data_IF_739116360029
#
_entry.id   IF_739116360029
#
_cell.length_a   1.000
_cell.length_b   1.000
_cell.length_c   1.000
_cell.angle_alpha   90.00
_cell.angle_beta   90.00
_cell.angle_gamma   90.00
#
_symmetry.space_group_name_H-M   'P 1'
#
loop_
_entity.id
_entity.type
_entity.pdbx_description
1 polymer ?
#
# COMPACT_ATOMS: atom_id res chain seq x y z
N UNK A 1 29.48 -0.41 -13.79
CA UNK A 1 28.48 -0.96 -12.53
C UNK A 1 27.45 0.29 -12.15
N UNK A 2 26.49 0.67 -12.55
CA UNK A 2 25.57 1.58 -11.98
C UNK A 2 25.58 1.76 -10.52
N UNK A 3 25.99 2.96 -10.28
CA UNK A 3 26.40 3.47 -8.84
C UNK A 3 24.36 3.37 -8.09
N UNK A 4 24.52 2.39 -7.32
CA UNK A 4 22.55 2.21 -6.83
C UNK A 4 22.41 3.52 -6.58
N UNK A 5 21.55 4.52 -6.78
CA UNK A 5 21.13 5.98 -6.07
C UNK A 5 20.67 5.09 -4.58
N UNK A 6 21.55 6.18 -3.44
CA UNK A 6 20.54 5.52 -2.07
C UNK A 6 19.18 5.78 -2.12
N UNK A 7 18.61 5.08 -1.69
CA UNK A 7 16.79 5.72 -1.33
C UNK A 7 17.16 6.68 -0.05
N UNK A 8 16.65 7.85 -0.58
CA UNK A 8 16.51 9.06 -0.02
C UNK A 8 15.22 9.19 1.01
N UNK A 9 14.42 8.91 0.32
CA UNK A 9 12.84 9.20 0.19
C UNK A 9 12.11 7.94 -0.46
N UNK A 10 10.80 8.00 0.43
CA UNK A 10 9.77 7.15 -0.30
C UNK A 10 8.55 8.06 -0.52
N UNK A 11 8.38 8.02 -1.34
CA UNK A 11 6.99 9.16 -2.49
C UNK A 11 6.36 8.51 -3.03
N UNK A 12 6.46 7.17 -4.34
CA UNK A 12 5.82 6.98 -5.10
C UNK A 12 6.65 5.15 -5.01
N UNK A 13 5.62 4.63 -5.75
CA UNK A 13 5.93 2.94 -6.32
C UNK A 13 6.95 2.83 -7.33
N UNK A 14 6.93 3.83 -8.05
CA UNK A 14 7.83 4.03 -9.36
C UNK A 14 9.16 3.94 -9.12
N UNK A 15 9.65 4.49 -7.97
CA UNK A 15 11.01 4.42 -7.51
C UNK A 15 11.96 3.39 -7.73
N UNK A 16 10.82 2.22 -6.87
CA UNK A 16 11.53 0.98 -6.51
C UNK A 16 11.86 -0.11 -7.72
N UNK A 17 12.89 -0.33 -7.79
CA UNK A 17 13.61 -1.09 -8.99
C UNK A 17 13.57 -2.76 -8.31
N UNK A 18 12.64 -3.30 -9.07
CA UNK A 18 13.45 -4.76 -9.06
C UNK A 18 14.28 -5.55 -7.97
N UNK A 19 15.18 -4.97 -7.74
CA UNK A 19 16.08 -5.58 -7.24
C UNK A 19 16.24 -5.09 -5.84
N UNK A 20 16.00 -3.58 -5.70
CA UNK A 20 15.50 -3.35 -4.25
C UNK A 20 14.25 -3.51 -3.50
N UNK A 21 13.25 -4.41 -4.45
CA UNK A 21 12.31 -4.84 -3.84
C UNK A 21 12.44 -6.30 -3.80
N UNK A 22 13.06 -6.92 -4.09
CA UNK A 22 13.71 -7.94 -3.61
C UNK A 22 14.70 -8.53 -2.55
N UNK A 23 15.89 -7.31 -2.28
CA UNK A 23 16.44 -7.00 -1.36
C UNK A 23 15.57 -6.66 0.03
N UNK A 24 14.37 -5.77 -0.06
CA UNK A 24 13.70 -5.41 1.16
C UNK A 24 12.83 -6.80 1.53
N UNK A 25 12.68 -7.48 0.45
CA UNK A 25 11.53 -8.70 0.78
C UNK A 25 12.27 -9.92 1.55
N UNK A 26 13.66 -9.84 0.95
CA UNK A 26 14.57 -10.44 1.98
C UNK A 26 14.50 -10.45 3.42
N UNK A 27 15.33 -8.72 3.44
CA UNK A 27 15.05 -8.69 5.05
C UNK A 27 14.16 -8.83 5.84
N UNK A 28 12.66 -8.29 5.13
CA UNK A 28 11.35 -8.31 5.88
C UNK A 28 11.71 -10.15 6.38
N UNK A 29 11.57 -11.18 5.55
CA UNK A 29 11.76 -12.62 5.82
C UNK A 29 12.18 -12.44 7.02
N UNK A 30 13.82 -12.09 7.06
CA UNK A 30 15.00 -12.25 8.34
C UNK A 30 14.44 -11.75 9.18
N UNK A 31 13.48 -10.81 9.05
CA UNK A 31 12.85 -9.55 10.52
C UNK A 31 11.70 -10.42 10.89
N UNK A 32 10.84 -11.29 9.98
CA UNK A 32 9.75 -12.03 10.57
C UNK A 32 10.46 -13.52 11.04
N UNK A 33 11.50 -13.88 10.81
CA UNK A 33 12.33 -15.55 11.23
C UNK A 33 12.90 -14.97 12.26
N UNK A 34 13.63 -14.00 12.41
CA UNK A 34 14.42 -13.70 13.63
C UNK A 34 14.52 -12.67 14.10
N UNK A 35 13.12 -11.96 14.71
CA UNK A 35 12.96 -10.88 14.98
C UNK A 35 13.86 -10.40 16.26
N UNK A 36 14.34 -10.89 16.83
CA UNK A 36 15.66 -10.49 18.57
C UNK A 36 16.95 -10.00 17.62
N UNK A 37 17.57 -10.55 16.37
CA UNK A 37 18.62 -9.95 15.54
C UNK A 37 18.49 -8.60 15.60
N UNK A 38 17.45 -8.11 15.47
CA UNK A 38 17.32 -6.53 15.34
C UNK A 38 16.23 -5.77 15.96
N UNK A 39 16.76 -5.74 17.12
CA UNK A 39 16.36 -5.25 18.09
C UNK A 39 17.69 -4.76 18.28
N UNK A 40 16.93 -3.02 19.01
CA UNK A 40 17.68 -2.05 19.09
C UNK A 40 19.10 -1.57 17.90
N UNK A 41 18.57 -2.04 16.66
CA UNK A 41 19.24 -1.17 14.74
C UNK A 41 19.01 -0.09 14.90
N UNK A 42 18.41 0.17 15.67
CA UNK A 42 17.97 1.73 15.25
C UNK A 42 17.70 2.39 16.54
N UNK A 43 18.29 2.07 17.24
CA UNK A 43 18.38 3.13 19.05
C UNK A 43 18.89 4.18 18.95
N UNK A 44 18.67 4.95 19.80
CA UNK A 44 18.50 6.29 19.60
C UNK A 44 17.59 7.28 18.51
N UNK A 45 17.27 6.32 16.99
CA UNK A 45 17.07 7.07 16.34
C UNK A 45 15.32 7.15 16.19
N UNK A 46 14.80 8.49 15.93
CA UNK A 46 13.29 8.93 16.18
C UNK A 46 12.75 9.09 14.79
N UNK A 47 11.59 8.68 14.72
CA UNK A 47 10.50 8.90 13.87
C UNK A 47 9.49 9.99 14.20
N UNK A 48 9.20 10.31 13.40
CA UNK A 48 8.14 11.38 13.72
C UNK A 48 6.89 10.71 12.32
N UNK A 49 5.53 10.47 12.84
CA UNK A 49 4.76 10.18 12.48
C UNK A 49 3.34 11.38 12.00
N UNK A 50 3.39 11.90 10.90
CA UNK A 50 2.61 13.57 10.82
C UNK A 50 1.43 13.25 10.26
N UNK A 51 0.46 12.85 11.12
CA UNK A 51 -1.31 11.97 10.01
C UNK A 51 -2.12 13.12 10.02
N UNK A 52 -2.29 13.96 8.56
CA UNK A 52 -3.31 14.94 8.60
C UNK A 52 -4.61 14.19 8.12
N UNK A 53 -4.78 12.71 7.69
CA UNK A 53 -6.03 11.75 8.02
C UNK A 53 -5.85 10.76 9.12
N UNK A 54 -6.65 10.13 9.39
CA UNK A 54 -6.87 9.00 10.47
C UNK A 54 -6.09 7.96 9.33
N UNK A 55 -5.79 7.19 10.25
CA UNK A 55 -5.39 6.00 10.03
C UNK A 55 -4.27 5.02 10.72
N UNK A 56 -5.34 4.36 11.47
CA UNK A 56 -4.77 3.73 13.01
C UNK A 56 -3.98 2.42 12.21
N UNK A 57 -4.28 1.73 11.47
CA UNK A 57 -3.61 0.58 10.89
C UNK A 57 -2.09 1.12 10.62
N UNK A 58 -1.62 1.74 9.20
CA UNK A 58 -0.85 2.41 8.92
C UNK A 58 0.20 3.15 10.13
N UNK A 59 -0.23 3.98 11.00
CA UNK A 59 0.24 4.75 11.84
C UNK A 59 0.74 3.64 12.99
N UNK A 60 -0.41 2.74 13.78
CA UNK A 60 0.47 1.66 14.76
C UNK A 60 1.47 0.79 13.86
N UNK A 61 1.35 0.59 12.69
CA UNK A 61 2.33 -0.88 12.03
C UNK A 61 3.69 0.37 12.03
N UNK A 62 3.93 1.46 11.64
CA UNK A 62 4.93 2.42 11.73
C UNK A 62 5.45 2.69 12.91
N UNK A 63 4.69 2.88 13.99
CA UNK A 63 5.33 3.08 14.92
C UNK A 63 5.80 1.99 15.67
N UNK A 64 4.78 0.65 15.91
CA UNK A 64 5.42 -0.85 15.84
C UNK A 64 6.61 -1.33 15.33
N UNK A 65 6.91 -0.95 13.84
CA UNK A 65 8.02 -1.50 13.40
C UNK A 65 9.51 -0.68 14.00
N UNK A 66 9.05 0.79 14.20
CA UNK A 66 10.48 1.75 14.57
C UNK A 66 11.02 1.04 16.38
N UNK A 67 9.87 0.75 16.78
CA UNK A 67 10.01 0.58 18.52
C UNK A 67 10.91 -0.90 18.81
N UNK A 68 10.04 -1.99 17.60
CA UNK A 68 10.77 -3.20 17.32
C UNK A 68 12.57 -2.92 16.86
N UNK A 69 12.56 -2.22 16.42
CA UNK A 69 14.16 -1.85 15.59
C UNK A 69 14.80 -0.98 16.66
N UNK A 70 14.35 -0.61 17.77
CA UNK A 70 14.70 -0.26 19.41
C UNK A 70 14.86 1.31 19.09
N UNK A 71 14.28 2.06 17.88
CA UNK A 71 14.14 3.45 17.91
C UNK A 71 12.57 3.79 18.63
N UNK A 72 12.72 5.40 18.63
CA UNK A 72 11.66 5.65 19.52
C UNK A 72 10.69 6.83 18.41
N UNK A 73 9.28 6.77 18.90
CA UNK A 73 8.47 7.74 17.98
C UNK A 73 7.68 8.74 18.71
N UNK A 74 7.61 9.83 17.85
CA UNK A 74 6.86 10.67 17.80
C UNK A 74 5.92 11.56 17.14
N UNK A 75 4.73 12.10 17.16
CA UNK A 75 3.47 12.21 16.28
C UNK A 75 2.51 12.87 16.43
N UNK A 76 1.20 13.45 15.76
CA UNK A 76 -0.11 13.25 16.03
C UNK A 76 -0.53 12.79 14.96
N UNK A 77 -2.24 12.79 15.97
CA UNK A 77 -3.59 12.17 15.17
C UNK A 77 -3.48 13.40 15.06
N UNK A 78 -4.64 13.34 13.74
CA UNK A 78 -5.56 14.72 13.11
C UNK A 78 -4.44 16.22 13.06
N UNK A 79 -2.89 15.71 12.56
CA UNK A 79 -2.59 16.81 12.55
C UNK A 79 -3.01 18.25 12.11
N UNK A 80 -4.42 18.11 11.34
CA UNK A 80 -4.79 18.94 10.91
C UNK A 80 -5.60 19.49 11.80
N UNK A 81 -6.49 19.24 13.28
CA UNK A 81 -7.31 19.78 13.76
C UNK A 81 -6.26 20.18 15.20
N UNK A 82 -4.98 19.77 15.45
CA UNK A 82 -4.27 19.70 16.89
C UNK A 82 -2.69 20.45 16.73
N UNK A 83 -2.39 21.15 15.69
CA UNK A 83 -1.19 21.17 14.87
C UNK A 83 -1.12 22.60 14.93
N UNK A 84 0.49 22.62 14.75
CA UNK A 84 0.21 24.71 13.69
C UNK A 84 -0.08 24.29 12.78
N UNK A 85 -0.65 23.11 12.27
CA UNK A 85 -1.72 23.53 10.40
C UNK A 85 -3.19 24.36 10.89
N UNK A 86 -3.84 24.17 12.12
CA UNK A 86 -4.87 24.73 12.20
C UNK A 86 -5.00 26.06 12.57
N UNK A 87 -3.74 26.18 12.40
CA UNK A 87 -3.23 27.93 12.62
C UNK A 87 -2.57 28.44 11.11
N UNK A 88 -2.63 27.88 10.19
CA UNK A 88 -2.24 28.49 9.43
C UNK A 88 -1.02 28.13 8.42
N UNK A 89 -0.09 26.80 9.54
CA UNK A 89 1.23 26.57 8.71
C UNK A 89 0.98 25.99 7.85
N UNK A 90 2.18 25.76 6.84
CA UNK A 90 2.05 25.20 5.32
C UNK A 90 2.44 23.81 5.77
N UNK A 91 2.83 22.59 4.99
CA UNK A 91 3.28 21.17 5.40
C UNK A 91 4.78 21.53 4.91
N UNK A 92 5.19 22.46 4.56
CA UNK A 92 6.40 22.17 4.00
C UNK A 92 7.93 23.34 5.40
N UNK A 93 6.68 24.27 5.79
CA UNK A 93 7.48 24.40 7.00
C UNK A 93 6.97 23.65 8.48
N UNK A 94 6.33 22.89 8.48
CA UNK A 94 6.08 21.94 9.49
C UNK A 94 7.21 20.57 9.33
N UNK A 95 7.84 20.38 7.84
CA UNK A 95 8.80 19.28 7.51
C UNK A 95 10.41 19.88 7.89
N UNK A 96 10.58 21.33 7.64
CA UNK A 96 11.52 21.61 8.09
C UNK A 96 11.83 22.10 9.49
N UNK A 97 10.53 22.56 10.20
CA UNK A 97 11.02 22.31 11.66
C UNK A 97 10.90 21.06 12.05
N UNK A 98 10.58 19.69 11.87
CA UNK A 98 9.97 18.43 11.97
C UNK A 98 11.46 17.69 11.60
N UNK A 99 11.95 18.17 10.87
CA UNK A 99 13.33 17.26 10.19
C UNK A 99 14.38 17.55 10.99
N UNK A 100 14.71 18.88 12.00
CA UNK A 100 15.29 19.22 13.01
C UNK A 100 14.94 18.18 14.69
N UNK A 101 13.86 17.42 14.32
CA UNK A 101 13.51 16.34 15.59
C UNK A 101 13.60 15.04 15.98
N UNK A 102 13.78 15.10 14.15
CA UNK A 102 13.33 13.33 13.99
C UNK A 102 14.42 13.04 12.79
N UNK A 103 15.24 11.52 12.51
CA UNK A 103 15.96 11.46 11.81
C UNK A 103 15.15 10.59 10.54
N UNK A 104 13.53 10.22 10.94
CA UNK A 104 12.23 9.78 9.70
C UNK A 104 11.22 10.82 9.53
N UNK A 105 10.44 10.73 8.89
CA UNK A 105 9.38 11.41 8.88
C UNK A 105 8.26 10.88 8.14
N UNK A 106 7.19 10.11 8.42
CA UNK A 106 6.04 9.10 8.14
C UNK A 106 5.24 10.56 7.92
N UNK A 107 5.02 10.63 6.44
CA UNK A 107 3.57 11.66 6.49
C UNK A 107 2.31 11.27 5.42
N UNK A 108 1.16 10.83 6.21
CA UNK A 108 0.25 10.94 5.52
C UNK A 108 -1.24 12.25 5.61
N UNK A 109 -1.12 12.22 4.04
CA UNK A 109 -1.89 13.75 3.75
C UNK A 109 -2.85 13.56 2.78
N UNK A 110 -4.24 14.40 2.70
CA UNK A 110 -5.21 14.41 1.83
C UNK A 110 -4.97 14.79 1.06
N UNK A 111 -3.92 15.44 0.10
CA UNK A 111 -3.20 15.95 -1.17
C UNK A 111 -2.72 15.44 -1.83
N UNK A 112 -2.83 14.81 -2.96
CA UNK A 112 -2.12 14.34 -4.11
C UNK A 112 -0.81 15.33 -4.13
N UNK A 113 -0.03 14.45 -3.99
CA UNK A 113 1.68 15.21 -4.31
C UNK A 113 2.15 15.67 -2.88
N UNK A 114 1.34 15.75 -2.11
CA UNK A 114 1.98 16.28 -0.67
C UNK A 114 3.55 15.45 0.05
N UNK A 115 3.52 14.63 -0.68
CA UNK A 115 4.38 13.70 0.22
C UNK A 115 5.79 14.06 -0.76
N UNK A 116 5.28 14.74 -2.32
CA UNK A 116 6.92 14.81 -2.54
C UNK A 116 6.78 15.76 -2.73
N UNK A 117 5.94 17.34 -2.31
CA UNK A 117 6.57 18.36 -1.75
C UNK A 117 7.45 18.10 -0.39
N UNK A 118 6.61 17.33 0.56
CA UNK A 118 7.63 17.33 2.18
C UNK A 118 8.91 17.08 1.33
N UNK A 119 9.20 15.84 0.53
CA UNK A 119 10.64 15.71 0.39
C UNK A 119 11.35 16.60 -0.24
N UNK A 120 11.24 17.64 -0.79
CA UNK A 120 11.23 18.50 -1.64
C UNK A 120 12.21 19.10 -0.37
N UNK A 121 11.95 20.09 0.83
CA UNK A 121 11.90 20.46 2.08
C UNK A 121 12.70 20.13 2.84
N UNK A 122 12.98 18.59 3.04
CA UNK A 122 13.14 17.52 4.18
C UNK A 122 14.61 17.56 4.46
N UNK A 123 15.22 17.98 5.32
CA UNK A 123 16.55 17.44 5.96
C UNK A 123 17.03 15.85 5.83
N UNK A 124 15.66 15.20 6.21
CA UNK A 124 15.45 13.41 6.78
C UNK A 124 14.94 12.59 5.86
N UNK A 125 15.07 11.65 5.76
CA UNK A 125 14.46 11.06 5.19
C UNK A 125 12.73 11.31 5.16
N UNK A 126 11.63 11.12 4.08
CA UNK A 126 10.42 11.46 4.17
C UNK A 126 9.83 10.03 3.48
N UNK A 127 8.62 9.24 3.90
CA UNK A 127 8.23 8.27 3.47
C UNK A 127 6.56 8.50 3.52
N UNK A 128 6.00 7.99 2.02
CA UNK A 128 4.53 8.74 1.82
C UNK A 128 3.94 7.26 2.26
N UNK A 129 2.62 8.02 3.30
CA UNK A 129 2.05 6.56 4.01
C UNK A 129 0.47 7.04 3.61
N UNK A 130 0.59 7.34 2.53
CA UNK A 130 -0.91 7.79 1.42
C UNK A 130 -1.03 9.47 1.36
N UNK A 131 -1.18 10.21 0.52
CA UNK A 131 -1.24 10.92 -0.21
C UNK A 131 -2.39 11.24 -1.73
N UNK A 132 -4.10 11.32 -0.47
CA UNK A 132 -4.71 11.62 -1.16
C UNK A 132 -5.41 10.49 -2.26
N UNK A 133 -5.48 10.67 -3.30
CA UNK A 133 -6.40 9.88 -4.88
C UNK A 133 -4.62 9.15 -5.16
N UNK A 134 -3.84 10.09 -4.90
CA UNK A 134 -2.83 9.86 -5.08
C UNK A 134 -1.75 8.16 -5.31
N UNK A 135 -0.68 8.12 -4.25
CA UNK A 135 -0.10 6.86 -3.89
C UNK A 135 -0.10 6.32 -2.57
N UNK A 136 0.30 5.04 -2.23
CA UNK A 136 0.35 4.18 -1.31
C UNK A 136 1.62 4.07 -1.28
N UNK A 137 3.02 4.17 -1.28
CA UNK A 137 3.86 3.33 -1.69
C UNK A 137 4.14 1.71 -0.83
N UNK A 138 3.87 2.03 0.63
CA UNK A 138 4.57 1.40 1.13
C UNK A 138 3.02 0.59 1.95
N UNK A 139 2.10 0.55 1.24
CA UNK A 139 1.01 -0.42 1.30
C UNK A 139 1.11 -1.15 -0.05
N UNK A 140 1.44 -0.82 -1.36
CA UNK A 140 2.06 -1.29 -2.57
C UNK A 140 3.02 -2.80 -2.16
N UNK A 141 4.02 -2.07 -1.29
CA UNK A 141 5.08 -3.06 -0.76
C UNK A 141 4.73 -4.03 0.15
N UNK A 142 3.91 -3.88 1.01
CA UNK A 142 3.17 -5.14 1.62
C UNK A 142 2.80 -6.06 1.07
N UNK A 143 1.61 -5.18 0.57
CA UNK A 143 0.73 -6.34 -1.01
C UNK A 143 1.41 -7.00 -1.69
N UNK A 144 2.78 -6.41 -2.60
CA UNK A 144 3.43 -7.62 -3.28
C UNK A 144 4.00 -8.20 -2.68
N UNK A 145 4.95 -7.94 -1.33
CA UNK A 145 5.40 -9.01 -0.50
C UNK A 145 4.66 -10.12 0.60
N UNK A 146 3.08 -9.85 0.71
CA UNK A 146 2.29 -10.70 0.49
C UNK A 146 2.41 -11.79 -0.73
N UNK A 147 1.87 -11.39 -1.71
CA UNK A 147 1.36 -12.37 -2.96
C UNK A 147 3.22 -13.06 -3.18
N UNK A 148 4.49 -12.78 -2.71
CA UNK A 148 5.71 -13.58 -2.62
C UNK A 148 5.44 -14.37 -1.61
N UNK A 149 4.73 -13.82 -0.15
CA UNK A 149 4.48 -14.70 1.13
C UNK A 149 3.93 -15.97 0.96
N UNK A 150 2.88 -15.90 0.31
CA UNK A 150 1.65 -16.59 0.26
C UNK A 150 1.83 -17.90 -1.12
N UNK A 151 2.27 -17.19 -2.23
CA UNK A 151 2.54 -17.63 -3.05
C UNK A 151 3.91 -18.54 -3.73
N UNK A 152 5.06 -17.78 -2.96
CA UNK A 152 6.34 -18.38 -3.49
C UNK A 152 6.90 -17.47 -4.36
N UNK A 153 6.01 -16.76 -5.06
CA UNK A 153 6.55 -16.45 -6.51
C UNK A 153 6.02 -14.77 -6.96
N UNK A 154 6.71 -14.24 -7.47
CA UNK A 154 5.79 -12.95 -7.77
C UNK A 154 5.64 -13.15 -9.69
N UNK A 155 6.47 -13.72 -10.38
CA UNK A 155 6.65 -13.71 -11.94
C UNK A 155 5.64 -14.19 -12.42
N UNK A 156 4.95 -14.18 -13.00
CA UNK A 156 3.95 -15.49 -13.94
C UNK A 156 2.95 -15.58 -13.27
N UNK A 157 2.24 -14.51 -12.05
CA UNK A 157 1.19 -14.16 -11.17
C UNK A 157 0.42 -13.46 -11.92
N UNK A 158 -1.44 -13.84 -11.96
CA UNK A 158 -2.33 -13.30 -12.68
C UNK A 158 -3.20 -13.03 -11.42
N UNK A 159 -3.35 -11.13 -11.81
CA UNK A 159 -3.89 -10.53 -10.48
C UNK A 159 -5.14 -10.41 -10.88
N UNK A 160 -6.63 -9.79 -10.03
CA UNK A 160 -7.87 -9.55 -10.43
C UNK A 160 -7.38 -8.40 -8.96
N UNK A 161 -7.87 -6.96 -9.95
CA UNK A 161 -8.07 -6.01 -9.44
C UNK A 161 -9.43 -6.11 -9.25
N UNK A 162 -9.94 -6.08 -7.95
CA UNK A 162 -11.59 -5.73 -7.64
C UNK A 162 -12.50 -4.50 -6.94
N UNK A 163 -13.45 -3.71 -7.58
CA UNK A 163 -14.11 -2.76 -6.95
C UNK A 163 -13.72 -1.12 -7.70
N UNK A 164 -13.33 -0.42 -6.58
CA UNK A 164 -13.19 1.09 -6.88
C UNK A 164 -11.49 1.75 -7.59
N UNK A 165 -10.94 1.23 -9.23
CA UNK A 165 -9.78 1.06 -9.61
C UNK A 165 -9.49 2.32 -10.13
N UNK A 166 -10.86 3.88 -9.79
CA UNK A 166 -10.75 5.02 -10.53
C UNK A 166 -9.93 5.92 -9.14
N UNK A 167 -10.00 5.54 -7.67
CA UNK A 167 -9.95 6.05 -6.74
C UNK A 167 -9.18 5.20 -5.89
N UNK A 168 -8.83 4.35 -6.29
CA UNK A 168 -7.84 3.38 -5.64
C UNK A 168 -6.63 3.33 -5.43
N UNK A 169 -5.96 4.78 -4.76
CA UNK A 169 -4.41 4.58 -4.50
C UNK A 169 -4.02 3.27 -4.16
N UNK A 170 -4.15 2.17 -3.77
CA UNK A 170 -3.53 0.89 -3.50
C UNK A 170 -3.75 0.35 -4.70
N UNK A 171 -4.60 0.29 -5.23
CA UNK A 171 -4.42 -0.52 -6.85
C UNK A 171 -3.33 0.13 -7.92
N UNK A 172 -3.22 1.87 -7.48
CA UNK A 172 -2.46 2.51 -8.75
C UNK A 172 -0.96 1.93 -8.05
N UNK A 173 -0.93 2.10 -6.51
CA UNK A 173 0.80 1.92 -6.71
C UNK A 173 0.94 0.55 -6.87
N UNK A 174 0.42 -0.69 -6.63
CA UNK A 174 0.22 -1.99 -6.72
C UNK A 174 0.62 -2.14 -8.01
N UNK A 175 -0.34 -1.90 -9.15
CA UNK A 175 0.06 -1.95 -10.23
C UNK A 175 1.24 -1.62 -11.01
N UNK A 176 1.77 -0.43 -10.15
CA UNK A 176 3.34 -0.01 -10.73
C UNK A 176 4.19 -0.63 -10.29
N UNK A 177 4.03 -1.55 -9.27
CA UNK A 177 5.14 -2.62 -8.95
C UNK A 177 5.00 -3.93 -9.53
N UNK A 178 3.80 -4.50 -9.79
CA UNK A 178 3.68 -5.51 -10.46
C UNK A 178 4.33 -5.34 -12.02
N UNK A 179 4.12 -3.98 -12.75
CA UNK A 179 4.71 -4.27 -13.66
C UNK A 179 6.15 -4.21 -14.20
N UNK A 180 7.19 -4.26 -13.15
CA UNK A 180 8.14 -4.25 -12.37
C UNK A 180 8.95 -6.05 -13.12
N UNK A 181 8.04 -7.01 -12.76
CA UNK A 181 8.04 -8.57 -12.84
C UNK A 181 7.43 -8.80 -14.50
N UNK A 182 7.86 -10.57 -14.33
CA UNK A 182 7.57 -10.97 -15.51
C UNK A 182 6.33 -11.67 -16.20
N UNK A 183 6.06 -11.76 -16.96
CA UNK A 183 4.65 -12.72 -17.19
C UNK A 183 3.67 -12.18 -16.27
N UNK A 184 3.27 -11.29 -15.65
CA UNK A 184 2.15 -10.60 -15.29
C UNK A 184 1.02 -10.26 -16.27
N UNK A 185 0.05 -10.81 -15.87
CA UNK A 185 -1.50 -10.50 -16.36
C UNK A 185 -2.38 -10.13 -15.22
N UNK A 186 -3.07 -8.74 -15.58
CA UNK A 186 -4.10 -8.15 -14.75
C UNK A 186 -5.28 -8.47 -15.59
N UNK A 187 -6.57 -8.29 -14.32
CA UNK A 187 -7.87 -7.90 -14.54
C UNK A 187 -8.38 -6.79 -13.43
N UNK A 188 -9.04 -5.77 -14.19
CA UNK A 188 -9.71 -4.80 -13.69
C UNK A 188 -11.01 -5.09 -13.79
N UNK A 189 -11.35 -5.39 -12.69
CA UNK A 189 -13.24 -5.78 -12.10
C UNK A 189 -13.50 -4.78 -11.47
N UNK A 190 -14.54 -3.74 -12.60
CA UNK A 190 -15.00 -2.72 -11.99
C UNK A 190 -16.50 -2.13 -12.73
N UNK A 191 -17.01 -1.54 -12.02
CA UNK A 191 -18.16 -0.71 -12.82
C UNK A 191 -17.40 0.48 -13.82
N UNK A 192 -17.91 0.96 -14.84
CA UNK A 192 -17.71 1.99 -15.43
C UNK A 192 -17.21 2.90 -15.31
N UNK A 193 -18.22 3.31 -13.80
CA UNK A 193 -17.87 4.52 -13.55
C UNK A 193 -17.22 4.46 -12.54
N UNK A 194 -16.23 3.32 -12.33
CA UNK A 194 -15.21 2.96 -11.24
C UNK A 194 -13.80 2.82 -11.60
N UNK A 195 -13.77 2.17 -13.11
CA UNK A 195 -12.79 1.98 -14.06
C UNK A 195 -11.66 2.42 -13.62
N UNK A 196 -10.70 1.33 -14.07
CA UNK A 196 -9.29 1.89 -13.64
C UNK A 196 -8.88 2.94 -14.97
N UNK A 197 -8.05 3.99 -14.37
CA UNK A 197 -7.41 5.16 -15.04
C UNK A 197 -6.89 4.87 -16.80
N UNK A 198 -6.71 5.87 -17.44
CA UNK A 198 -5.90 5.60 -18.82
C UNK A 198 -4.63 5.68 -18.50
N UNK A 199 -3.91 6.07 -17.65
CA UNK A 199 -2.64 7.00 -17.47
C UNK A 199 -1.88 5.44 -17.29
N UNK A 200 -2.49 4.69 -16.24
CA UNK A 200 -2.16 3.36 -15.92
C UNK A 200 -2.32 2.33 -16.97
N UNK A 201 -3.38 2.16 -17.58
CA UNK A 201 -3.66 1.44 -18.73
C UNK A 201 -2.53 1.36 -20.19
N UNK A 202 -2.28 3.08 -20.21
CA UNK A 202 -0.87 3.74 -21.24
C UNK A 202 0.85 3.11 -20.47
N UNK A 203 0.63 3.25 -18.91
CA UNK A 203 1.76 2.69 -18.08
C UNK A 203 1.65 1.07 -18.16
N UNK A 204 1.24 -0.37 -18.08
CA UNK A 204 1.17 -1.26 -18.35
C UNK A 204 1.45 -1.46 -20.04
N UNK A 205 0.49 -1.15 -20.86
CA UNK A 205 1.03 -0.98 -22.64
C UNK A 205 2.58 -0.72 -22.89
N UNK A 206 3.30 -0.24 -21.96
CA UNK A 206 4.56 0.57 -22.17
C UNK A 206 5.22 -0.38 -21.71
N UNK A 207 5.01 -1.02 -20.67
CA UNK A 207 5.92 -2.27 -20.25
C UNK A 207 5.44 -3.51 -20.76
N UNK A 208 4.94 -3.28 -21.40
CA UNK A 208 4.06 -4.89 -21.92
C UNK A 208 4.03 -5.96 -21.54
N UNK A 209 2.58 -5.49 -20.12
CA UNK A 209 1.56 -6.10 -19.52
C UNK A 209 0.61 -6.37 -19.57
N UNK A 210 -0.02 -7.49 -20.07
CA UNK A 210 -1.11 -7.79 -20.56
C UNK A 210 -2.68 -7.21 -19.24
N UNK A 211 -3.39 -6.60 -19.82
CA UNK A 211 -4.90 -6.71 -18.75
C UNK A 211 -5.66 -6.76 -19.41
N UNK A 212 -6.86 -6.62 -18.85
CA UNK A 212 -8.06 -6.96 -19.21
C UNK A 212 -9.16 -6.06 -18.54
N UNK A 213 -9.96 -5.58 -19.23
CA UNK A 213 -11.49 -4.82 -18.45
C UNK A 213 -12.53 -5.67 -18.75
N UNK A 214 -13.25 -6.01 -17.44
CA UNK A 214 -14.54 -6.84 -17.35
C UNK A 214 -15.41 -6.24 -16.35
N UNK A 215 -16.32 -6.23 -16.13
CA UNK A 215 -17.68 -6.40 -15.29
C UNK A 215 -18.05 -7.64 -14.00
N UNK A 216 -17.38 -8.91 -15.22
CA UNK A 216 -17.83 -10.36 -14.49
C UNK A 216 -16.69 -10.89 -13.51
N UNK A 217 -16.86 -10.47 -12.45
CA UNK A 217 -16.40 -11.14 -11.58
C UNK A 217 -16.04 -12.43 -11.55
N UNK A 218 -17.15 -13.43 -11.76
CA UNK A 218 -17.48 -14.77 -11.33
C UNK A 218 -16.47 -15.56 -12.43
N UNK A 219 -16.82 -14.92 -13.71
CA UNK A 219 -15.57 -15.40 -15.64
C UNK A 219 -14.09 -14.82 -14.92
N UNK A 220 -13.93 -14.09 -13.75
CA UNK A 220 -12.30 -14.08 -13.69
C UNK A 220 -12.26 -15.15 -11.90
N UNK A 221 -12.54 -15.19 -11.40
CA UNK A 221 -12.00 -15.85 -10.30
C UNK A 221 -11.43 -17.24 -10.52
N UNK A 222 -11.96 -17.86 -11.64
CA UNK A 222 -11.50 -19.45 -11.96
C UNK A 222 -9.93 -18.97 -12.31
N UNK A 223 -9.65 -17.75 -13.07
CA UNK A 223 -8.40 -17.26 -14.09
C UNK A 223 -7.70 -16.94 -13.54
N UNK A 224 -7.64 -16.18 -12.13
CA UNK A 224 -6.13 -15.71 -11.45
C UNK A 224 -5.89 -16.55 -10.61
N UNK A 225 -4.64 -16.16 -9.98
CA UNK A 225 -3.67 -15.96 -8.81
C UNK A 225 -4.13 -15.48 -7.35
N UNK A 226 -4.40 -14.51 -7.56
CA UNK A 226 -4.74 -13.36 -6.39
C UNK A 226 -5.81 -12.95 -6.80
N UNK A 227 -6.72 -12.66 -6.30
CA UNK A 227 -7.99 -11.22 -6.04
C UNK A 227 -7.91 -10.37 -5.29
N UNK A 228 -7.61 -8.96 -5.81
CA UNK A 228 -7.07 -8.02 -4.66
C UNK A 228 -8.33 -7.03 -4.82
N UNK A 229 -9.49 -7.33 -4.11
CA UNK A 229 -10.75 -6.82 -3.23
C UNK A 229 -10.65 -5.31 -2.94
N UNK A 230 -11.33 -4.10 -3.53
CA UNK A 230 -11.29 -2.89 -3.19
C UNK A 230 -12.58 -2.72 -2.66
N UNK A 231 -12.99 -1.89 -1.34
CA UNK A 231 -13.85 -1.23 -1.24
C UNK A 231 -14.40 0.18 -1.98
N UNK A 232 -15.81 0.10 -2.41
CA UNK A 232 -15.97 1.59 -3.34
C UNK A 232 -16.38 2.64 -2.18
N UNK A 233 -15.49 3.36 -2.36
CA UNK A 233 -15.35 4.81 -1.67
C UNK A 233 -16.27 5.63 -1.73
N UNK A 234 -17.58 5.41 -0.76
CA UNK A 234 -18.41 6.58 -0.63
C UNK A 234 -18.42 8.11 -0.62
N UNK A 235 -16.85 8.27 0.00
CA UNK A 235 -16.82 9.50 0.33
C UNK A 235 -16.06 10.26 -1.26
N UNK A 236 -15.67 9.40 -1.77
CA UNK A 236 -14.91 9.91 -3.16
C UNK A 236 -16.15 10.38 -4.09
N UNK A 237 -17.44 9.82 -4.27
CA UNK A 237 -19.20 10.20 -4.97
C UNK A 237 -19.33 11.44 -4.30
N UNK A 238 -19.11 12.31 -5.62
CA UNK A 238 -20.15 14.08 -4.92
C UNK A 238 -21.75 13.93 -5.07
N UNK A 239 -21.96 12.65 -5.94
CA UNK A 239 -23.61 12.12 -6.24
C UNK A 239 -24.11 10.95 -5.67
N UNK A 240 -24.86 10.92 -4.56
CA UNK A 240 -25.25 9.50 -3.99
C UNK A 240 -25.64 8.75 -4.66
N UNK A 241 -26.26 9.41 -6.10
CA UNK A 241 -27.27 8.35 -7.06
C UNK A 241 -26.19 7.42 -7.85
N UNK A 242 -25.09 8.25 -8.41
CA UNK A 242 -23.92 7.15 -8.98
C UNK A 242 -23.26 6.28 -7.51
N UNK A 243 -22.96 6.78 -6.41
CA UNK A 243 -22.76 5.69 -5.45
C UNK A 243 -23.44 4.63 -5.32
N UNK A 244 -24.89 4.66 -5.21
CA UNK A 244 -25.72 3.46 -4.85
C UNK A 244 -26.10 2.41 -6.26
N UNK A 245 -25.53 3.30 -7.53
CA UNK A 245 -25.81 2.20 -8.34
C UNK A 245 -24.34 1.13 -8.51
N UNK A 246 -23.42 1.49 -7.95
CA UNK A 246 -22.25 0.53 -7.59
C UNK A 246 -21.73 0.14 -6.52
N UNK A 247 -22.52 0.51 -5.44
CA UNK A 247 -22.72 -0.01 -3.86
C UNK A 247 -23.10 -1.45 -4.01
N UNK A 248 -22.21 -2.38 -3.40
CA UNK A 248 -21.96 -3.75 -2.99
C UNK A 248 -22.17 -4.96 -4.67
N UNK A 249 -21.84 -4.12 -5.91
CA UNK A 249 -22.30 -4.75 -6.98
C UNK A 249 -20.95 -6.08 -7.10
N UNK A 250 -20.01 -5.95 -6.17
CA UNK A 250 -19.08 -7.15 -6.02
C UNK A 250 -19.27 -7.18 -4.48
N UNK A 251 -19.62 -8.71 -4.23
CA UNK A 251 -18.82 -9.36 -2.68
C UNK A 251 -18.15 -10.64 -2.90
N UNK A 252 -17.53 -10.92 -2.13
CA UNK A 252 -16.74 -12.20 -1.68
C UNK A 252 -17.44 -12.94 -0.48
N UNK A 253 -18.15 -14.20 -1.02
CA UNK A 253 -18.72 -15.32 -0.14
C UNK A 253 -18.60 -16.22 -0.10
N UNK A 254 -19.16 -17.27 0.22
CA UNK A 254 -18.92 -18.88 0.40
C UNK A 254 -18.70 -19.53 -0.82
N UNK A 255 -19.87 -18.78 -1.99
CA UNK A 255 -20.11 -19.40 -2.92
C UNK A 255 -18.82 -18.98 -4.10
N UNK A 256 -18.34 -17.43 -3.88
CA UNK A 256 -17.49 -16.78 -4.88
C UNK A 256 -16.19 -17.43 -4.66
N UNK A 257 -16.01 -18.10 -3.43
CA UNK A 257 -14.43 -18.30 -2.81
C UNK A 257 -14.63 -20.25 -3.59
N UNK A 258 -15.38 -20.82 -4.06
CA UNK A 258 -15.67 -22.15 -4.50
C UNK A 258 -15.29 -21.67 -6.06
N UNK A 259 -15.61 -20.32 -6.30
CA UNK A 259 -15.14 -20.02 -7.82
C UNK A 259 -13.40 -20.12 -8.18
N UNK A 260 -12.61 -19.86 -6.76
CA UNK A 260 -11.54 -19.59 -7.11
C UNK A 260 -10.70 -20.82 -6.88
N UNK A 261 -9.24 -20.82 -7.68
CA UNK A 261 -8.32 -21.57 -7.35
C UNK A 261 -7.85 -22.17 -6.37
N UNK A 262 -7.69 -23.35 -6.01
CA UNK A 262 -7.07 -23.90 -4.86
C UNK A 262 -5.87 -23.07 -4.48
N UNK A 263 -5.29 -22.59 -4.49
CA UNK A 263 -4.13 -22.08 -4.50
C UNK A 263 -4.22 -20.29 -4.84
N UNK A 264 -5.03 -19.28 -5.33
CA UNK A 264 -5.22 -18.14 -5.27
C UNK A 264 -5.70 -17.95 -3.90
N UNK A 265 -5.44 -16.71 -3.99
CA UNK A 265 -5.44 -15.52 -2.73
C UNK A 265 -6.27 -14.59 -2.26
N UNK A 266 -7.08 -13.84 -1.53
CA UNK A 266 -8.08 -13.20 -1.39
C UNK A 266 -7.05 -12.21 -0.68
N UNK A 267 -6.63 -11.23 -0.97
CA UNK A 267 -6.51 -9.75 -0.57
C UNK A 267 -7.17 -8.44 -0.40
N UNK A 268 -7.28 -7.68 0.71
CA UNK A 268 -7.64 -6.58 0.76
C UNK A 268 -7.24 -5.47 1.70
N UNK A 269 -6.98 -4.34 1.09
CA UNK A 269 -6.27 -3.53 2.19
C UNK A 269 -6.74 -2.52 3.24
N UNK A 270 -8.09 -3.11 3.61
CA UNK A 270 -8.83 -3.10 4.40
C UNK A 270 -8.77 -1.14 5.11
N UNK A 271 -9.81 -1.09 5.39
CA UNK A 271 -11.06 -1.62 6.21
C UNK A 271 -11.92 -2.41 5.06
N UNK A 272 -12.63 -3.42 5.29
CA UNK A 272 -13.55 -4.00 4.36
C UNK A 272 -14.72 -3.79 5.51
N UNK A 273 -16.24 -3.30 4.72
CA UNK A 273 -17.60 -3.46 5.32
C UNK A 273 -18.26 -4.11 4.37
N UNK A 274 -18.64 -4.28 3.06
CA UNK A 274 -20.00 -5.41 2.87
C UNK A 274 -19.58 -6.36 1.44
N UNK A 275 -18.14 -5.51 1.03
CA UNK A 275 -17.54 -6.29 0.07
C UNK A 275 -16.56 -7.92 0.38
N UNK A 276 -16.70 -7.91 1.55
CA UNK A 276 -16.12 -9.76 1.87
C UNK A 276 -17.03 -10.05 3.00
N UNK A 277 -17.75 -10.80 3.21
CA UNK A 277 -18.14 -11.64 4.24
C UNK A 277 -17.91 -12.41 5.46
N UNK A 278 -17.95 -11.82 6.59
CA UNK A 278 -17.39 -12.42 7.65
C UNK A 278 -16.95 -14.09 7.59
N UNK A 279 -18.10 -14.79 6.64
CA UNK A 279 -17.43 -16.28 6.96
C UNK A 279 -16.45 -16.95 6.05
N UNK A 280 -16.06 -15.69 5.29
CA UNK A 280 -14.87 -15.81 4.69
C UNK A 280 -13.64 -15.93 5.45
N UNK A 281 -13.49 -15.18 6.57
CA UNK A 281 -12.40 -14.97 7.27
C UNK A 281 -12.05 -16.45 7.84
N UNK A 282 -12.57 -17.49 7.44
CA UNK A 282 -12.00 -19.12 7.93
C UNK A 282 -11.56 -19.75 6.91
N UNK A 283 -11.62 -18.92 5.37
CA UNK A 283 -11.09 -20.27 4.38
C UNK A 283 -9.84 -19.76 4.29
N UNK A 284 -8.57 -20.17 4.54
CA UNK A 284 -6.99 -20.24 4.20
C UNK A 284 -7.02 -19.20 3.47
N UNK A 285 -7.53 -18.98 1.96
CA UNK A 285 -7.37 -18.21 0.80
C UNK A 285 -7.78 -16.84 1.53
N UNK A 286 -7.97 -16.77 2.33
CA UNK A 286 -8.15 -15.11 2.98
C UNK A 286 -7.04 -14.69 3.77
N UNK A 287 -6.18 -13.86 2.74
CA UNK A 287 -4.74 -13.18 3.43
C UNK A 287 -4.83 -12.32 3.77
N UNK A 288 -6.45 -11.20 4.03
CA UNK A 288 -6.05 -9.78 4.38
C UNK A 288 -5.90 -9.38 5.79
N UNK A 289 -5.35 -10.54 6.33
CA UNK A 289 -5.04 -9.88 7.73
C UNK A 289 -3.41 -10.59 8.28
N UNK A 290 -3.08 -11.46 7.05
CA UNK A 290 -1.68 -11.86 7.16
C UNK A 290 -1.07 -10.56 6.20
N UNK A 291 -1.41 -10.31 5.03
CA UNK A 291 -1.09 -9.20 4.45
C UNK A 291 -0.49 -8.26 5.82
N UNK A 292 -2.14 -7.29 6.50
CA UNK A 292 -1.78 -6.39 7.47
C UNK A 292 -1.00 -6.21 8.24
N UNK A 293 -0.36 -7.96 8.69
CA UNK A 293 0.64 -8.11 9.60
C UNK A 293 1.69 -8.21 8.80
N UNK A 294 1.59 -8.64 7.62
CA UNK A 294 3.35 -8.41 6.59
C UNK A 294 3.78 -7.07 6.88
N UNK A 295 2.95 -6.12 6.75
CA UNK A 295 2.91 -4.43 6.87
C UNK A 295 3.79 -4.09 7.66
N UNK A 296 3.77 -5.06 9.28
CA UNK A 296 4.80 -4.75 10.35
C UNK A 296 6.27 -4.99 9.76
N UNK A 297 7.09 -5.72 8.90
CA UNK A 297 7.85 -6.52 8.49
C UNK A 297 8.46 -5.89 7.39
N UNK A 298 7.86 -5.15 6.57
CA UNK A 298 8.28 -4.16 5.53
C UNK A 298 8.55 -2.97 5.78
N UNK A 299 7.56 -2.66 6.97
CA UNK A 299 8.19 -1.21 7.54
C UNK A 299 9.34 -1.39 8.27
N UNK A 300 9.64 -2.45 8.74
CA UNK A 300 10.82 -2.82 9.54
C UNK A 300 12.10 -2.79 8.67
N UNK A 301 12.11 -3.56 7.54
CA UNK A 301 13.44 -3.30 6.15
C UNK A 301 12.98 -2.40 5.82
N UNK A 302 12.00 -1.83 5.04
CA UNK A 302 11.80 -0.28 5.07
C UNK A 302 12.65 1.14 5.48
N UNK A 303 12.29 1.10 7.34
CA UNK A 303 13.15 1.74 7.82
C UNK A 303 14.43 1.53 8.25
N UNK A 304 15.19 0.30 8.45
CA UNK A 304 16.38 0.16 8.48
C UNK A 304 17.21 0.16 7.04
N UNK A 305 16.68 0.20 5.87
CA UNK A 305 17.14 0.48 4.64
C UNK A 305 17.23 2.27 4.70
N UNK A 306 16.48 3.20 5.26
CA UNK A 306 16.57 4.54 5.04
C UNK A 306 17.82 4.88 5.83
N UNK A 307 18.00 4.36 7.58
CA UNK A 307 18.48 4.69 8.09
C UNK A 307 19.86 4.24 8.96
N UNK A 308 20.43 3.10 8.10
CA UNK A 308 21.12 2.30 8.69
C UNK A 308 22.38 2.62 7.33
#
# INVERSE_FOLDING_TARGET
MAVGSRLRHVVESQQFSRALLEELFVRSEEMKREPHHFIGRLAGQVMAALFYEPSTRTRLSFEAAMLRLGGTTMGTDNAREFSSAAKGETLEDTIRIVSGYADVIVVRHKEEGAAKRAAAVSAVPIINAGDGPGQHPTQALLDLYTIRDELSKIDGVRVAMVGDLANGRTVRSLTYLLSKFKDIKLWFVAPPQVAMGDDLKAHLDEHHVPWVETEDLNAVLPEVDVVYMTRIQKERFTDPEAYNAVKGVYRMDKASMTLMRKYAILMHPLPRVDEIAPEVDEDPRAAYFRQARNGLHIRMALLDKLLS
#
